data_IF_285140480305
#
_entry.id   IF_285140480305
#
_cell.length_a   1.000
_cell.length_b   1.000
_cell.length_c   1.000
_cell.angle_alpha   90.00
_cell.angle_beta   90.00
_cell.angle_gamma   90.00
#
_symmetry.space_group_name_H-M   'P 1'
#
loop_
_entity.id
_entity.type
_entity.pdbx_description
1 polymer ?
#
# COMPACT_ATOMS: atom_id res chain seq x y z
N UNK A 1 -7.55 5.59 5.60
CA UNK A 1 -7.03 5.32 6.57
C UNK A 1 -5.61 6.00 6.08
N UNK A 2 -4.80 6.50 6.62
CA UNK A 2 -3.33 6.60 6.76
C UNK A 2 -2.69 6.30 6.98
N UNK A 3 -1.71 5.64 6.85
CA UNK A 3 -0.25 4.91 6.67
C UNK A 3 1.12 5.55 6.81
N UNK A 4 1.66 6.07 7.72
CA UNK A 4 3.15 5.63 7.19
C UNK A 4 4.30 4.75 7.16
N UNK A 5 5.28 4.55 6.18
CA UNK A 5 5.60 3.41 5.91
C UNK A 5 6.91 3.06 6.46
N UNK A 6 7.35 3.63 7.70
CA UNK A 6 8.56 4.41 8.18
C UNK A 6 8.57 2.87 9.15
N UNK A 7 8.02 2.15 9.26
CA UNK A 7 7.51 0.72 9.36
C UNK A 7 6.52 -0.40 8.67
N UNK A 8 7.14 -1.28 8.06
CA UNK A 8 6.41 -1.97 7.31
C UNK A 8 5.94 -2.94 8.28
N UNK A 9 6.59 -3.17 9.76
CA UNK A 9 6.00 -4.28 10.54
C UNK A 9 4.33 -3.83 10.83
N UNK A 10 4.16 -2.45 10.81
CA UNK A 10 2.71 -1.83 10.73
C UNK A 10 1.87 -2.90 9.87
N UNK A 11 2.13 -2.55 8.98
CA UNK A 11 1.01 -3.30 7.98
C UNK A 11 0.79 -4.93 8.54
N UNK A 12 2.02 -5.21 8.85
CA UNK A 12 1.74 -7.33 9.32
C UNK A 12 0.70 -6.76 10.08
N UNK A 13 0.82 -6.03 11.29
CA UNK A 13 0.32 -5.72 12.71
C UNK A 13 -1.51 -5.48 11.70
N UNK A 14 -1.69 -5.12 11.05
CA UNK A 14 -2.96 -4.25 10.27
C UNK A 14 -3.61 -5.66 9.72
N UNK A 15 -3.36 -7.10 9.51
CA UNK A 15 -3.99 -8.27 8.76
C UNK A 15 -5.38 -8.05 8.98
N UNK A 16 -5.73 -7.87 10.20
CA UNK A 16 -7.39 -7.63 10.68
C UNK A 16 -8.11 -6.71 9.77
N UNK A 17 -7.62 -6.02 9.10
CA UNK A 17 -8.46 -4.64 8.38
C UNK A 17 -8.57 -5.50 7.38
N UNK A 18 -9.41 -6.68 7.00
CA UNK A 18 -10.17 -6.59 6.17
C UNK A 18 -11.15 -5.95 5.48
N UNK A 19 -11.40 -5.31 6.01
CA UNK A 19 -13.19 -4.61 5.59
C UNK A 19 -12.28 -2.75 4.93
N UNK A 20 -11.59 -3.10 4.75
CA UNK A 20 -10.97 -1.47 4.50
C UNK A 20 -11.06 -1.66 3.14
N UNK A 21 -11.35 -0.27 2.58
CA UNK A 21 -11.69 -0.06 1.81
C UNK A 21 -10.62 1.19 1.19
N UNK A 22 -10.72 2.20 1.86
CA UNK A 22 -9.29 3.53 1.52
C UNK A 22 -7.81 3.16 2.24
N UNK A 23 -7.06 2.89 1.25
CA UNK A 23 -5.90 2.98 1.77
C UNK A 23 -5.16 4.38 1.07
N UNK A 24 -4.47 5.03 2.15
CA UNK A 24 -3.19 6.28 2.05
C UNK A 24 -2.32 5.91 2.81
N UNK A 25 -0.80 5.16 1.28
CA UNK A 25 0.63 5.50 2.23
C UNK A 25 0.89 6.38 1.66
N UNK A 26 1.82 7.11 3.08
CA UNK A 26 2.54 8.20 2.84
C UNK A 26 4.30 7.98 3.11
N UNK A 27 5.49 8.11 2.09
CA UNK A 27 6.23 7.11 3.24
C UNK A 27 7.65 8.05 2.09
N UNK A 28 8.56 8.36 3.07
CA UNK A 28 9.69 8.93 2.89
C UNK A 28 10.62 8.37 2.99
N UNK A 29 10.42 6.95 2.54
CA UNK A 29 11.38 5.77 2.79
C UNK A 29 12.14 5.82 1.63
N UNK A 30 13.50 5.45 1.50
CA UNK A 30 14.34 4.88 0.29
C UNK A 30 14.39 3.18 -0.70
N UNK A 31 12.98 2.53 0.09
CA UNK A 31 12.73 1.70 -0.51
C UNK A 31 12.22 1.72 -2.12
N UNK A 32 12.77 0.15 -2.59
CA UNK A 32 12.21 0.78 -4.46
C UNK A 32 10.86 -0.44 -4.63
N UNK A 33 10.29 -0.60 -3.35
CA UNK A 33 8.99 -1.69 -3.90
C UNK A 33 8.03 -1.41 -2.32
N UNK A 34 6.99 -1.60 -2.94
CA UNK A 34 5.87 -1.71 -1.61
C UNK A 34 5.77 -2.81 -0.79
N UNK A 35 5.35 -2.67 0.35
CA UNK A 35 4.99 -4.45 0.94
C UNK A 35 3.86 -5.25 0.16
N UNK A 36 4.67 -6.56 0.29
CA UNK A 36 3.61 -7.45 -0.17
C UNK A 36 2.54 -7.85 0.76
N UNK A 37 2.55 -7.08 2.32
CA UNK A 37 1.53 -6.94 3.10
C UNK A 37 0.52 -6.70 2.95
N UNK A 38 0.28 -5.70 1.47
CA UNK A 38 -1.08 -4.91 0.91
C UNK A 38 -1.77 -5.54 0.75
N UNK A 39 -2.01 -7.23 0.25
CA UNK A 39 -2.29 -8.28 -0.20
C UNK A 39 -3.42 -8.40 1.08
N UNK A 40 -3.71 -8.40 2.11
CA UNK A 40 -4.39 -8.47 3.33
C UNK A 40 -5.76 -7.73 3.74
N UNK A 41 -5.45 -6.63 2.54
CA UNK A 41 -6.64 -5.65 2.45
C UNK A 41 -7.61 -6.21 1.29
N UNK A 42 -7.70 -7.24 1.53
CA UNK A 42 -8.62 -7.98 0.51
C UNK A 42 -10.21 -6.74 -0.19
N UNK A 43 -10.62 -6.14 0.90
CA UNK A 43 -11.90 -5.22 0.16
C UNK A 43 -11.13 -4.03 -0.10
N UNK A 44 -9.98 -3.95 -0.22
CA UNK A 44 -9.45 -2.30 -0.65
C UNK A 44 -9.62 -2.12 -2.33
N UNK A 45 -10.39 -1.46 -2.25
CA UNK A 45 -10.76 -0.31 -3.94
C UNK A 45 -9.93 1.07 -3.89
N UNK A 46 -9.50 1.19 -3.16
CA UNK A 46 -8.57 2.43 -3.62
C UNK A 46 -7.67 2.50 -2.74
N UNK A 47 -5.94 2.42 -3.50
CA UNK A 47 -4.88 3.31 -3.05
C UNK A 47 -4.18 4.21 -3.49
N UNK A 48 -4.01 4.96 -2.70
CA UNK A 48 -3.20 6.22 -2.79
C UNK A 48 -1.97 6.12 -2.06
N UNK A 49 -0.68 6.24 -2.86
CA UNK A 49 0.97 5.96 -2.59
C UNK A 49 0.97 7.56 -3.17
N UNK A 50 2.03 8.12 -1.56
CA UNK A 50 2.23 9.82 -1.78
C UNK A 50 4.06 9.45 -1.08
N UNK A 51 4.77 10.34 -1.90
CA UNK A 51 6.41 10.73 -1.65
C UNK A 51 7.35 9.42 -1.64
N UNK A 52 6.81 8.62 -2.34
CA UNK A 52 7.57 7.06 -1.95
C UNK A 52 8.56 7.25 -3.27
N UNK A 53 9.66 8.19 -3.32
CA UNK A 53 10.68 8.87 -4.16
C UNK A 53 11.63 7.50 -4.85
N UNK A 54 11.89 6.47 -3.81
CA UNK A 54 12.81 5.77 -4.60
C UNK A 54 11.86 4.33 -5.56
N UNK A 55 10.55 4.46 -5.39
CA UNK A 55 9.62 3.14 -6.06
C UNK A 55 9.91 3.06 -7.78
N UNK A 56 10.63 1.85 -7.41
CA UNK A 56 10.77 1.31 -9.20
C UNK A 56 10.46 0.28 -9.89
N UNK A 57 9.22 -0.20 -8.90
CA UNK A 57 8.36 -1.31 -9.21
C UNK A 57 7.48 -1.45 -8.38
N UNK A 58 6.04 -1.89 -8.79
CA UNK A 58 5.05 -2.48 -7.73
C UNK A 58 5.17 -3.86 -7.93
N UNK A 59 5.09 -4.79 -6.25
CA UNK A 59 4.66 -5.84 -6.11
C UNK A 59 3.64 -6.60 -7.20
N UNK A 60 4.24 -7.87 -7.43
CA UNK A 60 2.94 -8.61 -7.96
C UNK A 60 1.86 -8.60 -7.02
N UNK A 61 2.10 -9.57 -6.41
CA UNK A 61 0.83 -9.00 -5.33
C UNK A 61 -0.24 -8.57 -5.11
N UNK A 62 0.23 -7.13 -5.66
CA UNK A 62 -0.76 -6.01 -6.04
C UNK A 62 -1.69 -6.36 -7.03
N UNK A 63 -1.70 -7.29 -7.62
CA UNK A 63 -2.55 -7.94 -8.63
C UNK A 63 -3.64 -9.18 -7.77
N UNK A 64 -3.42 -9.81 -6.96
CA UNK A 64 -3.75 -9.77 -6.13
C UNK A 64 -5.20 -9.59 -5.30
N UNK A 65 -5.13 -7.56 -5.38
CA UNK A 65 -5.93 -7.09 -4.65
C UNK A 65 -7.38 -6.87 -5.93
N UNK A 66 -8.34 -7.82 -6.47
CA UNK A 66 -9.02 -8.46 -6.70
C UNK A 66 -10.38 -6.96 -7.28
N UNK A 67 -10.31 -6.29 -5.53
CA UNK A 67 -11.29 -5.29 -5.95
C UNK A 67 -10.42 -3.79 -6.13
N UNK A 68 -9.18 -3.38 -6.26
CA UNK A 68 -8.71 -2.37 -6.42
C UNK A 68 -9.39 -2.19 -7.62
N UNK A 69 -9.78 -0.98 -7.69
CA UNK A 69 -10.52 -0.11 -8.84
C UNK A 69 -9.58 1.47 -9.09
N UNK A 70 -8.60 1.86 -7.99
CA UNK A 70 -8.11 3.06 -8.21
C UNK A 70 -6.72 2.87 -7.54
N UNK A 71 -6.10 2.91 -8.41
CA UNK A 71 -4.22 3.07 -7.82
C UNK A 71 -4.05 4.77 -7.82
N UNK A 72 -3.73 5.21 -7.28
CA UNK A 72 -2.89 7.12 -7.51
C UNK A 72 -2.04 7.11 -6.66
N UNK A 73 -0.51 7.82 -7.48
CA UNK A 73 0.37 7.64 -7.29
C UNK A 73 1.11 9.22 -7.36
N UNK A 74 1.60 9.76 -6.45
CA UNK A 74 1.98 10.51 -6.51
C UNK A 74 3.07 10.82 -5.99
N UNK A 75 4.42 12.35 -6.26
CA UNK A 75 5.73 12.40 -5.87
C UNK A 75 6.56 11.17 -5.86
N UNK A 76 6.67 9.75 -7.03
CA UNK A 76 7.00 8.96 -6.53
C UNK A 76 8.21 8.92 -7.65
#
# INVERSE_FOLDING_TARGET
MMICLSSRLLLKQMDNFTSLTILRIDSYSRSTTLPNELVNFTSLTILMIVNYLQLTSLPNELFNLTFLTTLNMKSC
#
